data_IF_592364741502
#
_entry.id   IF_592364741502
#
_cell.length_a   1.000
_cell.length_b   1.000
_cell.length_c   1.000
_cell.angle_alpha   90.00
_cell.angle_beta   90.00
_cell.angle_gamma   90.00
#
_symmetry.space_group_name_H-M   'P 1'
#
loop_
_entity.id
_entity.type
_entity.pdbx_description
1 polymer ?
#
# COMPACT_ATOMS: atom_id res chain seq x y z
N UNK A 1 16.04 9.91 -0.24
CA UNK A 1 16.85 8.96 -0.45
C UNK A 1 15.64 7.20 0.33
N UNK A 2 16.24 6.36 -0.05
CA UNK A 2 14.95 5.49 0.30
C UNK A 2 15.17 4.97 2.12
N UNK A 3 14.34 5.32 2.47
CA UNK A 3 15.21 4.70 4.28
C UNK A 3 15.24 3.44 4.38
N UNK A 4 15.88 2.99 5.62
CA UNK A 4 16.66 1.60 5.87
C UNK A 4 15.66 1.18 7.21
N UNK A 5 15.62 -0.18 6.75
CA UNK A 5 14.67 -1.14 7.58
C UNK A 5 15.20 -2.27 7.52
N UNK A 6 15.43 -2.56 8.91
CA UNK A 6 16.21 -4.04 8.98
C UNK A 6 15.15 -4.67 9.16
N UNK A 7 15.17 -5.94 8.76
CA UNK A 7 14.82 -7.29 9.26
C UNK A 7 14.95 -8.23 10.34
N UNK A 8 15.03 -8.78 11.71
CA UNK A 8 15.02 -9.82 12.19
C UNK A 8 14.46 -11.01 12.03
N UNK A 9 14.73 -12.00 11.51
CA UNK A 9 14.12 -13.28 11.28
C UNK A 9 14.90 -14.13 10.75
N UNK A 10 13.70 -15.33 10.59
CA UNK A 10 14.28 -16.40 9.98
C UNK A 10 13.41 -16.24 8.53
N UNK A 11 14.13 -17.17 7.40
CA UNK A 11 14.34 -17.49 5.91
C UNK A 11 12.98 -18.30 5.91
N UNK A 12 12.34 -18.27 4.80
CA UNK A 12 11.19 -19.17 3.98
C UNK A 12 11.98 -18.87 2.76
N UNK A 13 12.41 -20.46 1.92
CA UNK A 13 12.97 -20.00 0.57
C UNK A 13 11.84 -20.65 -0.38
N UNK A 14 10.75 -20.51 0.20
CA UNK A 14 9.86 -20.28 -0.80
C UNK A 14 9.28 -18.98 -0.93
N UNK A 15 9.98 -18.13 -0.53
CA UNK A 15 9.77 -16.65 -0.69
C UNK A 15 8.29 -15.71 -0.04
N UNK A 16 7.51 -17.02 0.53
CA UNK A 16 5.99 -16.40 0.65
C UNK A 16 6.45 -15.64 1.99
N UNK A 17 7.44 -16.02 2.98
CA UNK A 17 7.24 -15.22 4.43
C UNK A 17 8.58 -15.10 4.70
N UNK A 18 9.11 -14.95 5.88
CA UNK A 18 10.34 -14.47 7.01
C UNK A 18 10.82 -13.59 6.19
N UNK A 19 11.98 -13.27 6.20
CA UNK A 19 13.18 -12.06 5.63
C UNK A 19 12.93 -11.92 4.37
N UNK A 20 12.40 -13.22 3.84
CA UNK A 20 11.93 -12.80 1.97
C UNK A 20 10.54 -12.12 1.73
N UNK A 21 9.64 -12.13 2.78
CA UNK A 21 8.61 -11.75 2.08
C UNK A 21 8.76 -10.09 3.07
N UNK A 22 9.45 -9.77 4.04
CA UNK A 22 9.90 -8.55 4.69
C UNK A 22 10.75 -7.76 3.68
N UNK A 23 11.75 -8.32 2.98
CA UNK A 23 12.38 -7.59 1.97
C UNK A 23 11.49 -6.77 0.90
N UNK A 24 10.62 -8.11 0.56
CA UNK A 24 9.80 -7.80 -0.74
C UNK A 24 8.66 -6.90 -0.67
N UNK A 25 8.52 -6.27 0.60
CA UNK A 25 7.30 -6.04 0.92
C UNK A 25 8.11 -4.25 1.41
N UNK A 26 9.16 -4.22 2.01
CA UNK A 26 10.39 -2.99 2.18
C UNK A 26 10.11 -2.18 0.79
N UNK A 27 10.77 -3.45 0.21
CA UNK A 27 11.01 -2.90 -1.74
C UNK A 27 9.68 -2.17 -1.72
N UNK A 28 8.51 -2.93 -1.93
CA UNK A 28 7.42 -2.52 -2.42
C UNK A 28 6.75 -0.77 -1.80
N UNK A 29 7.11 -0.60 -0.83
CA UNK A 29 6.90 0.31 -0.01
C UNK A 29 8.44 1.72 0.07
N UNK A 30 9.23 1.41 -1.12
CA UNK A 30 9.94 2.19 -1.07
C UNK A 30 11.18 2.36 -0.65
N UNK A 31 11.51 1.61 0.74
CA UNK A 31 12.25 1.63 1.83
C UNK A 31 13.49 0.33 0.88
N UNK A 32 14.74 0.86 1.95
CA UNK A 32 16.18 -0.16 1.98
C UNK A 32 15.82 -0.78 2.48
N UNK A 33 15.70 -2.16 2.02
CA UNK A 33 15.56 -3.24 3.46
C UNK A 33 17.06 -4.09 3.27
N UNK A 34 17.48 -4.20 4.71
CA UNK A 34 18.29 -5.27 5.52
C UNK A 34 17.89 -6.46 6.38
N UNK A 35 18.63 -7.64 6.33
CA UNK A 35 18.32 -8.48 7.40
C UNK A 35 19.13 -9.32 7.81
N UNK A 36 19.00 -9.52 9.23
CA UNK A 36 19.70 -10.60 10.15
C UNK A 36 19.08 -11.37 10.18
N UNK A 37 19.79 -13.02 9.57
CA UNK A 37 18.91 -14.24 9.94
C UNK A 37 18.85 -14.79 11.15
N UNK A 38 18.12 -14.91 11.89
CA UNK A 38 17.85 -16.27 13.30
C UNK A 38 18.12 -17.55 12.52
N UNK A 39 17.24 -18.13 12.17
CA UNK A 39 17.37 -19.27 11.35
C UNK A 39 16.76 -19.70 10.17
N UNK A 40 17.75 -20.53 9.72
CA UNK A 40 17.48 -20.96 8.02
C UNK A 40 16.39 -22.11 8.25
N UNK A 41 15.22 -22.09 7.29
CA UNK A 41 14.23 -23.13 7.40
C UNK A 41 14.01 -23.98 5.73
N UNK A 42 14.02 -25.22 6.00
CA UNK A 42 13.44 -25.67 4.56
C UNK A 42 11.93 -26.21 4.99
N UNK A 43 11.27 -24.50 4.21
CA UNK A 43 9.83 -24.59 4.06
C UNK A 43 9.34 -24.37 2.94
N UNK A 44 8.61 -24.88 2.73
CA UNK A 44 7.46 -24.85 1.58
C UNK A 44 5.92 -24.49 1.95
N UNK A 45 5.49 -23.89 0.32
CA UNK A 45 3.83 -23.93 0.85
C UNK A 45 2.66 -24.76 1.36
N UNK A 46 3.62 -25.83 1.74
CA UNK A 46 3.00 -27.59 2.14
C UNK A 46 3.32 -27.15 4.17
N UNK A 47 4.12 -25.52 4.36
CA UNK A 47 4.56 -26.22 5.66
C UNK A 47 6.25 -26.28 5.85
N UNK A 48 6.86 -25.97 6.97
CA UNK A 48 8.44 -26.32 7.20
C UNK A 48 8.51 -27.83 7.49
N UNK A 49 9.98 -28.34 7.01
CA UNK A 49 10.23 -29.71 7.42
C UNK A 49 11.50 -29.13 7.60
N UNK A 50 11.95 -28.77 8.35
CA UNK A 50 13.33 -29.00 9.15
C UNK A 50 13.71 -27.23 9.59
N UNK A 51 14.11 -27.04 10.72
CA UNK A 51 15.19 -25.40 11.03
C UNK A 51 16.17 -25.47 11.67
N UNK A 52 16.91 -24.80 11.12
CA UNK A 52 18.19 -24.88 11.16
C UNK A 52 18.66 -23.32 11.72
N UNK A 53 18.42 -23.30 13.39
CA UNK A 53 19.07 -22.32 14.27
C UNK A 53 20.81 -21.38 13.75
N UNK A 54 20.26 -20.14 13.52
CA UNK A 54 21.69 -20.03 13.86
C UNK A 54 22.23 -19.31 14.95
N UNK A 55 23.65 -19.48 15.42
CA UNK A 55 24.18 -18.97 16.15
C UNK A 55 23.67 -17.63 17.25
N UNK A 56 23.20 -17.71 18.50
CA UNK A 56 23.14 -16.52 18.83
C UNK A 56 24.06 -15.02 18.92
N UNK A 57 25.72 -15.95 18.51
CA UNK A 57 26.73 -14.69 18.44
C UNK A 57 26.86 -14.35 17.15
N UNK A 58 26.46 -15.21 16.17
CA UNK A 58 26.51 -15.01 15.28
C UNK A 58 25.40 -13.76 14.62
N UNK A 59 23.62 -13.84 15.19
CA UNK A 59 23.07 -13.13 15.02
C UNK A 59 23.33 -11.96 15.71
N UNK A 60 24.10 -11.46 16.74
CA UNK A 60 24.48 -10.33 17.17
C UNK A 60 25.89 -9.71 16.85
N UNK A 61 26.81 -10.16 16.11
CA UNK A 61 27.72 -10.14 14.68
C UNK A 61 26.92 -9.76 13.35
N UNK A 62 26.05 -9.82 12.79
CA UNK A 62 24.87 -9.54 11.75
C UNK A 62 24.27 -8.19 12.29
N UNK A 63 23.82 -7.95 13.61
CA UNK A 63 23.29 -6.96 14.22
C UNK A 63 23.93 -5.57 14.06
N UNK A 64 25.47 -5.74 14.81
CA UNK A 64 26.63 -5.09 14.94
C UNK A 64 27.07 -4.57 13.73
N UNK A 65 27.05 -5.98 12.41
CA UNK A 65 27.91 -5.60 11.01
C UNK A 65 26.96 -4.35 10.66
N UNK A 66 25.51 -4.16 10.44
CA UNK A 66 24.48 -3.28 9.83
C UNK A 66 24.49 -2.44 10.56
N UNK A 67 24.47 -1.77 11.94
CA UNK A 67 24.05 -1.19 12.59
C UNK A 67 25.39 -0.08 12.92
N UNK A 68 26.40 -0.73 12.66
CA UNK A 68 27.63 0.17 12.62
C UNK A 68 27.95 1.19 11.81
N UNK A 69 27.03 0.86 10.53
CA UNK A 69 27.27 1.04 9.03
C UNK A 69 26.41 2.13 9.02
N UNK A 70 24.78 1.31 9.15
CA UNK A 70 24.16 2.42 8.50
C UNK A 70 22.48 2.93 9.58
N UNK A 71 22.39 3.77 9.48
CA UNK A 71 21.31 4.37 10.56
C UNK A 71 19.78 3.57 10.00
N UNK A 72 19.29 3.02 11.01
CA UNK A 72 18.55 2.25 10.38
C UNK A 72 16.69 2.94 11.04
N UNK A 73 15.90 3.29 10.30
CA UNK A 73 14.78 4.20 10.26
C UNK A 73 13.65 3.37 10.93
N UNK A 74 13.55 1.63 10.92
CA UNK A 74 12.62 0.93 11.85
C UNK A 74 13.30 -0.14 11.93
N UNK A 75 12.83 -1.09 12.67
CA UNK A 75 13.35 -2.56 12.77
C UNK A 75 12.32 -3.43 12.87
N UNK A 76 12.06 -4.38 12.31
CA UNK A 76 11.03 -5.82 12.46
C UNK A 76 11.82 -6.77 12.89
N UNK A 77 10.83 -7.34 14.10
CA UNK A 77 11.40 -8.65 14.15
C UNK A 77 10.48 -9.62 13.69
N UNK A 78 10.80 -10.87 13.44
CA UNK A 78 9.61 -12.14 13.05
C UNK A 78 10.26 -13.50 14.12
N UNK A 79 10.05 -14.19 13.50
CA UNK A 79 10.55 -15.53 14.03
C UNK A 79 11.91 -15.59 14.66
N UNK A 80 12.18 -15.61 16.19
CA UNK A 80 13.43 -15.49 16.80
C UNK A 80 14.36 -17.28 17.58
N UNK A 81 13.82 -18.04 17.22
CA UNK A 81 13.99 -19.88 17.38
C UNK A 81 13.90 -19.85 18.88
N UNK A 82 14.70 -18.65 19.84
CA UNK A 82 14.85 -19.09 20.94
C UNK A 82 15.54 -18.25 22.27
N UNK A 83 15.54 -18.55 23.39
CA UNK A 83 15.78 -17.65 24.49
C UNK A 83 17.22 -16.58 24.09
N UNK A 84 18.04 -17.74 23.68
CA UNK A 84 19.87 -17.18 23.39
C UNK A 84 19.22 -15.93 22.44
N UNK A 85 18.72 -16.40 21.03
CA UNK A 85 18.70 -15.69 20.24
C UNK A 85 17.97 -14.45 20.36
N UNK A 86 17.22 -14.07 20.93
CA UNK A 86 16.19 -13.42 22.10
C UNK A 86 17.38 -12.43 22.87
N UNK A 87 17.95 -12.92 23.44
CA UNK A 87 18.48 -11.67 24.16
C UNK A 87 19.70 -11.46 23.07
N UNK A 88 20.53 -12.12 22.59
CA UNK A 88 21.47 -11.51 21.22
C UNK A 88 20.98 -10.33 20.31
N UNK A 89 19.90 -10.29 20.46
CA UNK A 89 18.82 -9.48 19.59
C UNK A 89 18.82 -8.21 20.88
N UNK A 90 18.18 -8.19 22.30
CA UNK A 90 18.09 -7.15 22.95
C UNK A 90 18.84 -6.74 23.31
N UNK A 91 20.72 -7.27 23.52
CA UNK A 91 21.56 -6.80 23.91
C UNK A 91 22.37 -5.95 22.72
N UNK A 92 21.98 -6.25 21.81
CA UNK A 92 22.57 -5.74 20.53
C UNK A 92 21.76 -4.40 20.05
N UNK A 93 20.17 -4.41 20.10
CA UNK A 93 19.35 -3.30 20.55
C UNK A 93 19.89 -2.20 21.52
N UNK A 94 19.75 -2.63 22.64
CA UNK A 94 20.28 -2.08 23.55
C UNK A 94 21.85 -1.12 23.52
N UNK A 95 22.65 -2.08 22.89
CA UNK A 95 24.33 -1.50 22.82
C UNK A 95 24.31 -0.16 22.10
N UNK A 96 23.12 -0.36 20.84
CA UNK A 96 23.49 0.50 19.39
C UNK A 96 22.58 1.87 20.02
N UNK A 97 21.04 1.38 20.64
CA UNK A 97 20.31 2.74 21.10
C UNK A 97 19.88 2.91 22.19
N UNK A 98 20.27 2.78 23.13
CA UNK A 98 20.15 2.94 24.58
C UNK A 98 20.77 4.49 24.87
N UNK A 99 21.58 4.76 23.96
CA UNK A 99 21.65 6.42 23.90
C UNK A 99 21.70 7.44 23.21
N UNK A 100 20.88 7.02 22.17
CA UNK A 100 20.61 7.67 20.94
C UNK A 100 19.18 7.78 21.00
N UNK A 101 18.41 6.79 21.43
CA UNK A 101 16.85 6.34 21.07
C UNK A 101 16.41 5.61 19.81
N UNK A 102 15.75 4.82 20.37
CA UNK A 102 15.28 3.16 19.54
C UNK A 102 14.53 3.90 18.58
N UNK A 103 14.76 3.71 17.27
CA UNK A 103 14.07 3.57 16.29
C UNK A 103 12.45 2.96 16.57
N UNK A 104 11.63 3.06 15.89
CA UNK A 104 9.99 1.95 15.69
C UNK A 104 10.27 0.52 15.48
N UNK A 105 10.46 -0.11 16.51
CA UNK A 105 10.55 -1.48 16.41
C UNK A 105 9.15 -2.25 16.72
N UNK A 106 8.93 -3.14 15.16
CA UNK A 106 7.62 -3.71 15.34
C UNK A 106 8.14 -5.25 15.77
N UNK A 107 7.36 -6.10 16.51
CA UNK A 107 7.69 -7.19 16.85
C UNK A 107 6.47 -7.77 16.28
N UNK A 108 6.60 -9.06 15.22
CA UNK A 108 5.57 -10.00 15.14
C UNK A 108 6.17 -11.50 15.82
N UNK A 109 5.20 -11.82 16.88
CA UNK A 109 5.81 -12.67 17.79
C UNK A 109 5.42 -14.48 17.47
N UNK A 110 5.73 -14.88 16.37
CA UNK A 110 5.68 -16.04 15.21
C UNK A 110 6.17 -17.29 16.58
N UNK A 111 5.33 -17.96 17.14
CA UNK A 111 5.20 -18.50 17.88
C UNK A 111 5.28 -20.13 17.12
N UNK A 112 3.93 -19.88 16.31
CA UNK A 112 3.70 -20.89 15.70
C UNK A 112 3.61 -20.18 13.94
N UNK A 113 4.54 -21.68 12.73
CA UNK A 113 3.72 -21.55 11.52
C UNK A 113 2.14 -22.04 11.34
N UNK A 114 1.82 -21.42 9.96
CA UNK A 114 0.37 -21.25 9.80
C UNK A 114 0.17 -22.70 9.30
N UNK A 115 1.31 -23.65 9.02
CA UNK A 115 0.78 -25.04 9.38
C UNK A 115 0.59 -26.14 10.41
N UNK A 116 1.32 -24.91 11.29
CA UNK A 116 1.05 -25.64 12.82
C UNK A 116 1.92 -25.78 13.89
N UNK A 117 3.14 -26.20 13.24
CA UNK A 117 4.32 -26.43 13.61
C UNK A 117 4.92 -25.08 14.20
N UNK A 118 5.39 -25.79 15.69
CA UNK A 118 6.02 -24.80 16.86
C UNK A 118 7.21 -24.15 16.22
N UNK A 119 7.27 -22.87 16.49
CA UNK A 119 8.45 -22.29 15.65
C UNK A 119 9.48 -21.63 16.77
N UNK A 120 8.79 -21.70 17.94
CA UNK A 120 9.16 -20.77 19.30
C UNK A 120 9.68 -21.81 20.26
N UNK A 121 10.70 -22.04 20.87
CA UNK A 121 10.65 -22.77 22.08
C UNK A 121 10.21 -22.02 23.36
N UNK A 122 9.48 -23.08 24.36
CA UNK A 122 8.46 -22.83 25.46
C UNK A 122 9.40 -21.39 26.18
N UNK A 123 10.49 -21.71 26.19
CA UNK A 123 11.36 -20.78 27.35
C UNK A 123 11.50 -19.07 26.79
N UNK A 124 11.48 -19.03 25.10
CA UNK A 124 11.43 -18.39 24.70
C UNK A 124 10.62 -17.09 24.93
N UNK A 125 9.21 -18.06 25.11
CA UNK A 125 7.89 -16.56 25.00
C UNK A 125 8.47 -15.75 26.86
N UNK A 126 8.87 -16.32 27.73
CA UNK A 126 9.36 -15.66 28.60
C UNK A 126 10.31 -14.45 28.23
N UNK A 127 10.91 -14.66 27.73
CA UNK A 127 12.14 -13.85 27.05
C UNK A 127 11.15 -12.54 25.84
N UNK A 128 10.61 -13.07 25.48
CA UNK A 128 9.97 -12.52 24.94
C UNK A 128 9.11 -11.25 25.23
N UNK A 129 8.69 -11.39 26.26
CA UNK A 129 7.58 -10.91 27.25
C UNK A 129 8.07 -9.88 27.85
N UNK A 130 9.49 -10.41 28.95
CA UNK A 130 10.25 -9.86 29.91
C UNK A 130 11.61 -8.82 29.48
N UNK A 131 12.55 -9.41 28.15
CA UNK A 131 13.12 -8.53 27.60
C UNK A 131 12.52 -7.85 26.20
N UNK A 132 12.13 -8.31 25.67
CA UNK A 132 12.01 -7.66 24.11
C UNK A 132 10.63 -7.27 24.07
N UNK A 133 9.34 -6.81 24.24
CA UNK A 133 8.15 -5.85 24.35
C UNK A 133 8.82 -4.64 24.51
N UNK A 134 9.15 -4.98 26.51
CA UNK A 134 9.51 -3.55 26.67
C UNK A 134 10.36 -2.59 25.53
N UNK A 135 10.94 -2.71 24.71
CA UNK A 135 11.45 -2.04 23.55
C UNK A 135 10.76 -1.72 22.35
N UNK A 136 9.72 -2.42 22.15
CA UNK A 136 8.75 -2.59 21.19
C UNK A 136 8.22 -1.18 21.08
N UNK A 137 7.68 -0.65 19.63
CA UNK A 137 6.65 0.09 19.42
C UNK A 137 5.21 -0.91 19.09
N UNK A 138 5.16 -1.56 18.83
CA UNK A 138 3.90 -2.20 18.40
C UNK A 138 4.33 -3.78 18.48
N UNK A 139 3.41 -4.76 19.48
CA UNK A 139 3.30 -6.25 19.08
C UNK A 139 2.58 -6.48 18.33
N UNK A 140 2.79 -7.38 17.21
CA UNK A 140 1.44 -7.85 16.19
C UNK A 140 0.97 -9.14 16.28
N UNK A 141 0.52 -10.14 17.52
CA UNK A 141 0.21 -11.09 17.50
C UNK A 141 -1.12 -11.83 16.64
N UNK A 142 -1.47 -12.39 16.42
CA UNK A 142 -2.33 -13.13 15.78
C UNK A 142 -3.25 -13.90 17.17
N UNK A 143 -4.71 -13.85 16.63
CA UNK A 143 -5.48 -14.57 17.91
C UNK A 143 -5.03 -15.86 18.32
N UNK A 144 -4.30 -17.15 18.15
CA UNK A 144 -3.86 -17.96 18.99
C UNK A 144 -2.32 -17.43 19.49
N UNK A 145 -1.65 -16.45 18.90
CA UNK A 145 -0.22 -15.87 19.58
C UNK A 145 -0.99 -14.97 20.70
N UNK A 146 -1.88 -14.38 20.82
CA UNK A 146 -2.36 -13.28 22.08
C UNK A 146 -2.56 -14.27 23.21
N UNK A 147 -3.27 -15.40 22.58
CA UNK A 147 -3.66 -16.23 23.57
C UNK A 147 -2.88 -17.71 24.36
N UNK A 148 -1.42 -17.65 23.77
CA UNK A 148 -0.65 -18.35 24.33
C UNK A 148 0.13 -16.94 25.05
N UNK A 149 0.36 -16.00 25.02
CA UNK A 149 1.18 -14.92 25.27
C UNK A 149 0.39 -14.75 26.87
N UNK A 150 -0.77 -14.60 26.69
CA UNK A 150 -1.22 -14.07 27.58
C UNK A 150 -1.62 -15.36 28.82
N UNK A 151 -1.90 -16.38 28.32
CA UNK A 151 -1.87 -17.75 29.34
C UNK A 151 -0.53 -17.57 29.96
N UNK A 152 0.64 -17.42 29.34
CA UNK A 152 1.97 -17.82 29.86
C UNK A 152 2.06 -16.40 31.06
N UNK A 153 1.78 -15.11 30.67
CA UNK A 153 1.90 -14.15 31.50
C UNK A 153 1.07 -13.84 32.85
N UNK A 154 -0.15 -14.63 32.83
CA UNK A 154 -0.92 -15.04 34.05
C UNK A 154 -0.97 -16.51 34.50
N UNK A 155 0.20 -17.25 34.17
CA UNK A 155 0.17 -18.15 34.85
C UNK A 155 -0.80 -19.31 34.76
N UNK A 156 -1.37 -18.80 33.98
CA UNK A 156 -2.71 -19.82 33.53
C UNK A 156 -2.55 -20.98 32.91
N UNK A 157 -3.16 -22.23 32.86
CA UNK A 157 -3.24 -23.30 31.68
C UNK A 157 -3.79 -22.91 30.39
N UNK A 158 -4.98 -21.88 30.44
CA UNK A 158 -5.00 -21.38 28.91
C UNK A 158 -5.59 -19.44 29.29
N UNK A 159 -6.40 -18.93 28.19
CA UNK A 159 -6.46 -18.15 28.60
C UNK A 159 -7.87 -17.82 27.90
N UNK A 160 -8.97 -17.10 27.98
CA UNK A 160 -10.28 -17.14 27.45
C UNK A 160 -10.22 -16.80 26.24
N UNK A 161 -10.99 -17.83 25.05
CA UNK A 161 -10.85 -17.53 23.92
C UNK A 161 -11.54 -16.19 23.26
N UNK A 162 -10.55 -15.34 22.46
CA UNK A 162 -10.73 -14.41 21.94
C UNK A 162 -11.83 -14.22 20.17
N UNK A 163 -12.91 -14.06 20.80
CA UNK A 163 -14.04 -14.79 19.57
C UNK A 163 -15.05 -13.65 19.54
N UNK A 164 -14.87 -11.99 19.87
CA UNK A 164 -15.41 -10.90 20.06
C UNK A 164 -15.06 -9.96 19.91
N UNK A 165 -15.53 -8.92 19.43
CA UNK A 165 -14.72 -7.21 19.53
C UNK A 165 -14.60 -6.98 20.70
N UNK A 166 -15.69 -7.34 21.70
CA UNK A 166 -15.15 -7.10 23.48
C UNK A 166 -13.73 -8.07 24.32
N UNK A 167 -14.17 -9.11 23.56
CA UNK A 167 -12.67 -9.67 24.19
C UNK A 167 -11.68 -9.75 23.42
N UNK A 168 -11.94 -8.97 22.40
CA UNK A 168 -10.46 -8.32 21.75
C UNK A 168 -10.26 -6.77 22.35
N UNK A 169 -11.01 -6.03 22.48
CA UNK A 169 -10.74 -5.09 23.98
C UNK A 169 -10.22 -5.28 25.07
N UNK A 170 -10.29 -6.41 26.06
CA UNK A 170 -9.70 -7.47 27.04
C UNK A 170 -8.39 -7.69 26.80
N UNK A 171 -8.27 -8.77 25.69
CA UNK A 171 -7.26 -8.64 25.35
C UNK A 171 -6.41 -7.60 25.04
N UNK A 172 -6.54 -6.99 23.96
CA UNK A 172 -5.11 -5.68 23.72
C UNK A 172 -5.15 -4.60 25.10
N UNK A 173 -5.92 -4.71 26.22
CA UNK A 173 -5.33 -4.53 27.38
C UNK A 173 -4.55 -5.11 28.15
N UNK A 174 -4.91 -6.48 28.19
CA UNK A 174 -3.88 -7.41 28.92
C UNK A 174 -2.58 -7.69 28.35
N UNK A 175 -2.59 -7.36 26.94
CA UNK A 175 -1.68 -7.51 25.91
C UNK A 175 -0.51 -6.35 25.95
N UNK A 176 -0.90 -5.19 26.61
CA UNK A 176 -0.35 -3.53 26.47
C UNK A 176 0.21 -3.46 27.79
N UNK A 177 -0.33 -4.56 29.15
CA UNK A 177 0.25 -4.46 30.32
C UNK A 177 1.80 -5.42 30.21
N UNK A 178 2.02 -6.34 29.23
CA UNK A 178 3.53 -7.01 28.88
C UNK A 178 4.48 -6.11 28.40
N UNK A 179 4.53 -5.08 28.51
CA UNK A 179 5.25 -3.83 28.53
C UNK A 179 5.37 -3.18 27.04
N UNK A 180 4.81 -3.41 25.79
CA UNK A 180 4.72 -3.02 24.53
C UNK A 180 4.26 -1.54 24.50
N UNK A 181 4.62 -0.79 23.43
CA UNK A 181 4.01 0.42 23.74
C UNK A 181 2.71 0.75 22.99
N UNK A 182 2.08 -0.29 22.22
CA UNK A 182 1.38 -0.50 21.40
C UNK A 182 1.26 -1.71 20.83
N UNK A 183 -0.08 -2.35 20.86
CA UNK A 183 -0.90 -3.56 20.95
C UNK A 183 -1.47 -4.07 19.19
N UNK A 184 -1.59 -4.96 18.05
CA UNK A 184 -2.16 -4.69 17.07
C UNK A 184 -2.84 -6.23 16.95
N UNK A 185 -4.22 -6.80 17.57
CA UNK A 185 -4.44 -8.31 17.78
C UNK A 185 -4.89 -8.15 16.03
N UNK A 186 -4.63 -9.10 15.38
CA UNK A 186 -4.65 -9.51 13.40
C UNK A 186 -5.77 -10.37 13.73
N UNK A 187 -7.36 -10.07 13.47
CA UNK A 187 -8.08 -11.27 13.34
C UNK A 187 -8.72 -11.85 12.62
N UNK A 188 -8.11 -12.25 11.38
CA UNK A 188 -8.65 -13.11 10.49
C UNK A 188 -9.17 -14.32 10.87
N UNK A 189 -8.85 -15.17 12.24
CA UNK A 189 -9.81 -15.91 13.04
C UNK A 189 -10.74 -15.55 13.66
N UNK A 190 -11.41 -14.15 13.67
CA UNK A 190 -12.06 -13.95 14.67
C UNK A 190 -13.16 -13.73 13.82
N UNK A 191 -14.40 -14.63 13.66
CA UNK A 191 -15.96 -14.51 12.64
C UNK A 191 -16.17 -12.95 13.31
N UNK A 192 -16.31 -12.05 12.68
CA UNK A 192 -17.19 -10.77 12.78
C UNK A 192 -18.26 -10.52 11.53
N UNK A 193 -19.21 -9.53 11.80
CA UNK A 193 -20.47 -9.63 10.25
C UNK A 193 -20.68 -7.74 10.84
N UNK A 194 -20.65 -7.19 9.53
CA UNK A 194 -20.88 -5.29 9.92
C UNK A 194 -21.73 -5.49 10.75
N UNK A 195 -22.90 -6.08 10.96
CA UNK A 195 -24.18 -5.47 12.09
C UNK A 195 -23.04 -5.76 13.30
N UNK A 196 -22.24 -6.62 14.28
CA UNK A 196 -21.40 -6.65 15.03
C UNK A 196 -20.58 -5.78 15.01
N UNK A 197 -20.33 -4.88 14.23
CA UNK A 197 -19.12 -4.06 14.25
C UNK A 197 -19.91 -2.85 14.39
N UNK A 198 -21.27 -2.42 13.75
CA UNK A 198 -22.29 -1.53 13.84
C UNK A 198 -22.60 -1.53 15.13
N UNK A 199 -22.97 -2.17 15.73
CA UNK A 199 -23.51 -2.44 17.47
C UNK A 199 -22.40 -2.20 18.26
N UNK A 200 -21.47 -2.93 17.50
CA UNK A 200 -19.99 -2.30 18.64
C UNK A 200 -19.51 -0.73 18.65
N UNK A 201 -19.89 0.05 17.09
CA UNK A 201 -19.35 1.13 17.44
C UNK A 201 -20.41 2.31 17.69
N UNK A 202 -21.60 1.50 18.43
CA UNK A 202 -23.02 2.64 18.84
C UNK A 202 -22.67 2.07 20.21
N UNK A 203 -21.37 1.40 21.10
CA UNK A 203 -21.36 1.22 22.27
C UNK A 203 -20.23 1.52 22.62
N UNK A 204 -18.95 1.86 22.14
CA UNK A 204 -18.02 2.16 22.12
C UNK A 204 -17.59 3.33 21.10
N UNK A 205 -18.67 5.30 21.39
CA UNK A 205 -18.12 6.15 20.46
C UNK A 205 -16.94 6.73 20.03
N UNK A 206 -16.13 6.36 21.41
CA UNK A 206 -14.36 6.47 21.76
C UNK A 206 -13.77 6.02 20.71
N UNK A 207 -13.95 4.52 20.42
CA UNK A 207 -13.00 3.71 19.22
C UNK A 207 -13.11 4.15 17.59
N UNK A 208 -11.96 4.63 17.20
CA UNK A 208 -11.87 5.04 15.40
C UNK A 208 -12.05 3.84 14.83
N UNK A 209 -13.26 3.78 14.12
CA UNK A 209 -13.42 2.77 13.49
C UNK A 209 -12.73 3.18 11.92
N UNK A 210 -12.01 2.35 10.98
CA UNK A 210 -11.83 2.45 9.75
C UNK A 210 -12.30 1.23 8.88
N UNK A 211 -13.20 1.31 7.78
CA UNK A 211 -14.01 0.52 7.25
C UNK A 211 -12.83 1.04 5.68
N UNK A 212 -12.42 -0.16 5.24
CA UNK A 212 -11.55 -0.13 3.79
C UNK A 212 -12.55 -1.29 2.83
N UNK A 213 -12.68 -0.96 1.67
CA UNK A 213 -13.47 -1.60 0.95
C UNK A 213 -14.52 -2.56 1.52
N UNK A 214 -15.71 -1.97 1.98
CA UNK A 214 -16.74 -2.45 2.56
C UNK A 214 -17.93 -1.74 1.76
N UNK A 215 -18.65 -2.27 1.09
CA UNK A 215 -19.98 -1.66 0.39
C UNK A 215 -20.24 -0.84 1.27
N UNK A 216 -20.91 0.60 1.51
CA UNK A 216 -20.80 1.55 2.04
C UNK A 216 -21.53 2.77 1.37
N UNK A 217 -21.87 3.71 2.09
CA UNK A 217 -21.87 4.91 1.26
C UNK A 217 -22.06 5.40 0.45
N UNK A 218 -22.79 5.61 -0.69
CA UNK A 218 -22.09 5.95 -1.98
C UNK A 218 -21.75 4.67 -3.17
N UNK A 219 -21.81 3.42 -2.70
CA UNK A 219 -21.28 2.23 -3.51
C UNK A 219 -22.80 1.44 -3.72
N UNK A 220 -24.08 2.03 -4.09
CA UNK A 220 -25.52 1.23 -4.03
C UNK A 220 -25.41 0.84 -5.39
N UNK A 221 -25.07 1.84 -6.67
CA UNK A 221 -24.69 1.18 -7.99
C UNK A 221 -23.84 -0.05 -7.92
N UNK A 222 -23.03 -0.72 -7.29
CA UNK A 222 -22.09 -1.85 -7.16
C UNK A 222 -23.12 -2.90 -6.53
N UNK A 223 -24.22 -2.63 -5.88
CA UNK A 223 -25.58 -3.39 -5.34
C UNK A 223 -26.49 -4.03 -6.35
N UNK A 224 -26.41 -4.09 -7.42
CA UNK A 224 -27.22 -4.73 -8.21
C UNK A 224 -27.44 -6.10 -8.66
N UNK A 225 -28.62 -6.58 -7.46
CA UNK A 225 -28.32 -8.39 -7.52
C UNK A 225 -28.27 -8.63 -6.03
N UNK A 226 -28.84 -9.85 -5.95
CA UNK A 226 -29.35 -10.74 -4.63
C UNK A 226 -28.17 -10.98 -4.11
N UNK A 227 -27.33 -10.15 -3.65
CA UNK A 227 -25.74 -10.06 -2.44
C UNK A 227 -26.91 -10.44 -1.45
N UNK A 228 -26.24 -10.87 -0.12
CA UNK A 228 -27.00 -10.96 1.10
C UNK A 228 -26.84 -9.31 1.85
N UNK A 229 -27.33 -9.36 2.50
CA UNK A 229 -27.67 -8.55 3.90
C UNK A 229 -26.47 -8.05 3.97
N UNK A 230 -26.07 -6.33 3.28
CA UNK A 230 -24.97 -6.17 4.53
C UNK A 230 -24.21 -6.43 5.75
N UNK A 231 -25.38 -6.80 6.32
CA UNK A 231 -25.47 -6.97 7.48
C UNK A 231 -25.01 -8.06 8.07
N UNK A 232 -24.52 -9.06 7.42
CA UNK A 232 -24.32 -10.22 7.29
C UNK A 232 -23.15 -10.82 6.61
N UNK A 233 -22.51 -9.76 5.87
CA UNK A 233 -20.96 -10.30 5.19
C UNK A 233 -19.93 -10.53 6.19
N UNK A 234 -19.23 -11.56 6.37
CA UNK A 234 -18.20 -11.47 7.45
C UNK A 234 -16.85 -10.56 6.71
N UNK A 235 -16.45 -9.77 7.60
CA UNK A 235 -15.81 -9.03 7.79
C UNK A 235 -14.23 -9.60 8.76
N UNK A 236 -13.21 -9.27 8.10
CA UNK A 236 -11.66 -9.28 8.84
C UNK A 236 -11.55 -7.63 9.44
N UNK A 237 -11.31 -7.85 10.99
CA UNK A 237 -11.09 -7.29 11.96
C UNK A 237 -9.68 -7.09 12.50
N UNK A 238 -8.67 -5.77 12.70
CA UNK A 238 -7.56 -5.89 13.39
C UNK A 238 -8.05 -5.07 14.39
N UNK A 239 -7.53 -4.88 15.63
CA UNK A 239 -7.41 -4.05 16.50
C UNK A 239 -6.39 -3.44 17.12
N UNK A 240 -6.11 -2.20 16.97
CA UNK A 240 -5.11 -1.59 17.26
C UNK A 240 -5.58 -1.26 18.74
N UNK A 241 -4.48 -1.09 19.90
CA UNK A 241 -4.53 -0.55 21.03
C UNK A 241 -3.14 0.28 21.53
N UNK A 242 -3.14 1.78 21.66
CA UNK A 242 -1.93 2.46 22.05
C UNK A 242 -1.38 2.26 23.46
N UNK A 243 -0.23 2.86 24.46
CA UNK A 243 0.01 3.24 25.42
C UNK A 243 -1.20 3.99 26.07
N UNK A 244 -1.58 5.50 25.18
CA UNK A 244 -2.39 6.28 26.14
C UNK A 244 -4.23 6.02 25.60
N UNK A 245 -4.43 4.69 25.51
CA UNK A 245 -5.93 3.97 25.55
C UNK A 245 -6.45 3.88 24.77
N UNK A 246 -6.25 4.51 23.60
CA UNK A 246 -7.01 4.80 22.42
C UNK A 246 -6.84 3.69 21.37
N UNK A 247 -8.07 3.22 20.86
CA UNK A 247 -8.96 2.38 20.30
C UNK A 247 -9.11 2.43 19.30
N UNK A 248 -8.43 1.71 17.62
CA UNK A 248 -8.40 1.90 16.83
C UNK A 248 -9.12 0.26 15.63
N UNK A 249 -10.16 0.01 15.03
CA UNK A 249 -10.31 -0.93 14.70
C UNK A 249 -10.28 -0.95 12.95
N UNK A 250 -9.85 -1.36 12.18
CA UNK A 250 -9.54 -1.89 10.86
C UNK A 250 -10.50 -3.00 10.32
N UNK A 251 -11.18 -2.50 9.56
CA UNK A 251 -12.21 -3.63 9.34
C UNK A 251 -12.33 -3.53 7.72
N UNK A 252 -12.41 -4.37 7.13
CA UNK A 252 -12.00 -5.28 5.28
C UNK A 252 -13.25 -6.23 5.60
N UNK A 253 -13.59 -6.60 3.91
CA UNK A 253 -13.61 -7.65 3.87
C UNK A 253 -13.06 -9.00 3.87
N UNK A 254 -13.88 -10.22 3.94
CA UNK A 254 -13.25 -11.45 4.38
C UNK A 254 -13.11 -11.99 2.95
N UNK A 255 -11.66 -12.63 2.71
CA UNK A 255 -11.17 -13.26 1.03
C UNK A 255 -11.10 -14.50 1.67
N UNK A 256 -12.44 -15.14 0.52
CA UNK A 256 -11.58 -16.61 0.84
C UNK A 256 -10.99 -16.95 -0.55
N UNK A 257 -9.53 -17.22 0.49
CA UNK A 257 -8.62 -17.98 0.03
C UNK A 257 -7.58 -18.94 0.77
N UNK A 258 -7.25 -19.76 -0.29
CA UNK A 258 -6.16 -20.20 0.40
C UNK A 258 -4.59 -19.99 0.73
N UNK A 259 -4.19 -18.19 0.01
CA UNK A 259 -3.33 -17.74 -0.48
C UNK A 259 -2.82 -17.18 1.32
N UNK A 260 -2.66 -17.66 2.01
CA UNK A 260 -2.81 -16.93 3.38
C UNK A 260 -0.94 -16.92 4.06
N UNK A 261 -0.02 -17.47 3.17
CA UNK A 261 1.33 -17.65 3.62
C UNK A 261 1.87 -16.40 3.85
N UNK A 262 2.51 -15.67 4.73
CA UNK A 262 3.48 -14.84 4.91
C UNK A 262 2.40 -13.68 5.37
N UNK A 263 0.92 -13.46 5.66
CA UNK A 263 0.46 -12.32 5.76
C UNK A 263 0.71 -12.08 7.33
N UNK A 264 1.54 -12.87 8.00
CA UNK A 264 1.68 -11.74 9.34
C UNK A 264 3.09 -10.91 9.01
N UNK A 265 4.07 -11.34 8.26
CA UNK A 265 5.11 -11.17 8.24
C UNK A 265 4.97 -10.26 7.02
N UNK A 266 3.76 -9.96 5.94
CA UNK A 266 4.33 -9.20 5.42
C UNK A 266 3.41 -7.49 5.73
N UNK A 267 2.28 -7.48 6.81
CA UNK A 267 1.66 -7.25 7.31
C UNK A 267 2.53 -5.85 8.07
N UNK A 268 3.23 -6.67 9.23
CA UNK A 268 4.57 -6.23 10.34
C UNK A 268 5.38 -5.64 9.85
N UNK A 269 6.04 -6.21 8.56
CA UNK A 269 6.65 -5.42 7.09
C UNK A 269 6.32 -4.09 6.67
N UNK A 270 5.23 -4.06 6.34
CA UNK A 270 4.18 -3.14 5.76
C UNK A 270 4.53 -2.20 6.87
N UNK A 271 3.67 -2.31 8.56
CA UNK A 271 3.83 -1.23 9.16
C UNK A 271 5.22 -1.10 9.59
N UNK A 272 6.49 -1.42 9.60
CA UNK A 272 7.75 -0.95 9.39
C UNK A 272 8.19 -0.16 8.67
N UNK A 273 7.76 0.20 7.65
CA UNK A 273 8.16 0.51 6.47
C UNK A 273 7.22 1.90 6.83
N UNK A 274 6.40 1.67 6.83
CA UNK A 274 4.99 3.08 6.74
C UNK A 274 5.87 3.81 8.28
N UNK A 275 6.18 3.41 9.20
CA UNK A 275 6.65 3.73 10.47
C UNK A 275 8.19 3.91 10.20
N UNK A 276 9.25 3.80 9.33
CA UNK A 276 10.51 4.26 9.00
C UNK A 276 9.94 5.67 8.02
N UNK A 277 9.21 5.98 7.78
CA UNK A 277 8.53 7.22 6.66
C UNK A 277 8.01 7.94 7.56
N UNK A 278 8.05 8.27 8.78
CA UNK A 278 7.31 9.03 9.68
C UNK A 278 5.83 9.08 9.88
N UNK A 279 4.97 8.13 9.45
CA UNK A 279 3.61 8.05 9.28
C UNK A 279 3.11 7.58 11.08
N UNK A 280 2.49 8.21 11.65
CA UNK A 280 1.67 7.96 12.69
C UNK A 280 1.24 6.13 12.45
N UNK A 281 1.23 6.15 13.90
CA UNK A 281 0.86 4.18 14.07
C UNK A 281 -0.42 3.98 13.31
N UNK A 282 -1.34 4.65 13.42
CA UNK A 282 -2.65 4.21 13.15
C UNK A 282 -2.86 4.13 11.49
N UNK A 283 -1.98 5.40 10.84
CA UNK A 283 -2.23 5.35 9.27
C UNK A 283 -0.90 4.47 9.09
N UNK A 284 0.07 4.04 9.56
CA UNK A 284 0.48 2.95 8.94
C UNK A 284 0.24 1.76 8.94
N UNK A 285 -0.79 1.42 10.31
CA UNK A 285 -1.45 0.23 10.13
C UNK A 285 -2.52 0.22 9.06
N UNK A 286 -3.32 1.66 9.15
CA UNK A 286 -3.96 1.51 8.02
C UNK A 286 -3.45 0.77 6.21
N UNK A 287 -2.51 1.89 6.33
CA UNK A 287 -1.65 1.40 5.07
C UNK A 287 -1.04 0.12 4.63
N UNK A 288 -0.67 -0.68 5.78
CA UNK A 288 0.21 -1.70 5.78
C UNK A 288 -1.29 -2.63 5.65
N UNK A 289 -2.70 -2.53 6.54
CA UNK A 289 -3.76 -3.44 6.50
C UNK A 289 -4.15 -3.54 5.17
N UNK A 290 -4.29 -2.60 4.20
CA UNK A 290 -5.03 -2.35 2.89
C UNK A 290 -3.91 -3.21 1.87
N UNK A 291 -2.56 -2.74 2.27
CA UNK A 291 -0.94 -3.23 0.95
C UNK A 291 -1.54 -5.45 1.14
N UNK A 292 -1.54 -5.35 2.78
CA UNK A 292 -2.10 -6.95 3.00
C UNK A 292 -3.04 -7.39 1.88
N UNK A 293 -4.20 -6.55 2.18
CA UNK A 293 -5.63 -6.82 1.78
C UNK A 293 -5.43 -7.27 0.59
N UNK A 294 -4.51 -6.09 -0.67
CA UNK A 294 -4.80 -6.33 -1.90
C UNK A 294 -3.77 -7.63 -2.29
N UNK A 295 -2.67 -7.52 -1.55
CA UNK A 295 -1.29 -8.79 -1.65
C UNK A 295 -2.72 -10.13 -1.48
N UNK A 296 -3.54 -10.33 -1.00
CA UNK A 296 -3.83 -11.44 -0.61
C UNK A 296 -5.07 -11.74 -2.03
N UNK A 297 -5.74 -10.50 -2.66
CA UNK A 297 -6.34 -10.57 -3.59
C UNK A 297 -6.08 -10.82 -5.04
N UNK A 298 -4.83 -9.63 -4.99
CA UNK A 298 -3.98 -10.42 -6.04
C UNK A 298 -2.77 -11.48 -5.67
N UNK A 299 -3.09 -12.66 -5.17
CA UNK A 299 -2.46 -13.51 -5.00
C UNK A 299 -1.95 -14.51 -6.05
N UNK A 300 -1.12 -14.68 -6.20
CA UNK A 300 -0.77 -15.50 -7.71
C UNK A 300 -1.06 -17.01 -7.97
N UNK A 301 -1.65 -17.44 -6.76
CA UNK A 301 -1.48 -19.04 -6.43
C UNK A 301 -0.74 -20.21 -6.67
N UNK A 302 0.32 -19.62 -6.51
CA UNK A 302 2.08 -20.38 -6.33
C UNK A 302 1.43 -21.72 -5.50
N UNK A 303 2.47 -22.52 -5.19
CA UNK A 303 2.41 -24.01 -4.78
C UNK A 303 1.26 -25.12 -4.60
N UNK A 304 1.13 -25.97 -4.21
CA UNK A 304 0.15 -26.93 -4.02
C UNK A 304 -0.64 -26.89 -2.19
N UNK A 305 0.19 -26.09 -1.21
CA UNK A 305 -0.63 -25.78 0.12
C UNK A 305 -0.75 -24.56 -0.05
N UNK A 306 -0.60 -23.72 0.82
CA UNK A 306 -0.72 -22.86 1.24
C UNK A 306 -0.36 -21.27 0.57
N UNK A 307 -0.62 -20.78 -0.56
CA UNK A 307 0.25 -19.56 -1.27
C UNK A 307 0.74 -18.53 -0.81
N UNK A 308 1.55 -17.76 -1.49
CA UNK A 308 2.48 -16.61 -1.23
C UNK A 308 0.86 -15.65 -0.98
N UNK A 309 1.18 -14.37 -0.70
CA UNK A 309 0.56 -12.96 -0.92
C UNK A 309 1.16 -12.39 -2.44
N UNK A 310 0.90 -11.97 -3.12
CA UNK A 310 1.61 -11.07 -4.06
C UNK A 310 1.99 -9.30 -3.63
N UNK A 311 2.82 -9.32 -2.76
CA UNK A 311 4.11 -8.60 -2.55
C UNK A 311 4.58 -7.23 -3.78
N UNK A 312 4.06 -7.68 -4.60
CA UNK A 312 4.55 -6.58 -6.09
C UNK A 312 3.39 -5.78 -6.62
N UNK A 313 2.02 -6.05 -5.90
CA UNK A 313 0.96 -5.77 -6.48
C UNK A 313 0.66 -4.08 -6.45
N UNK A 314 1.17 -3.15 -5.55
CA UNK A 314 1.45 -1.91 -6.47
C UNK A 314 2.64 -1.56 -7.19
N UNK A 315 3.56 -2.60 -7.36
CA UNK A 315 4.94 -1.85 -8.54
C UNK A 315 3.95 -2.20 -10.12
N UNK A 316 4.16 -0.98 -10.78
CA UNK A 316 4.05 -1.35 -12.34
C UNK A 316 5.18 -1.09 -12.91
N UNK A 317 5.60 -2.39 -13.36
CA UNK A 317 7.10 -2.28 -13.88
C UNK A 317 7.13 -1.96 -15.35
N UNK A 318 7.04 -0.95 -15.66
CA UNK A 318 7.53 -0.31 -16.97
C UNK A 318 8.94 -0.27 -17.35
N UNK A 319 9.39 -0.76 -18.22
CA UNK A 319 10.70 -1.02 -19.03
C UNK A 319 10.61 0.20 -19.86
N UNK A 320 11.23 1.15 -20.14
CA UNK A 320 11.67 2.17 -21.39
C UNK A 320 12.76 1.55 -21.82
N UNK A 321 13.06 1.35 -22.92
CA UNK A 321 14.40 0.74 -23.42
C UNK A 321 15.27 2.37 -23.96
N UNK A 322 16.55 2.44 -24.16
CA UNK A 322 17.13 3.52 -24.36
C UNK A 322 16.78 3.31 -25.80
N UNK A 323 17.19 4.94 -26.25
CA UNK A 323 16.80 5.17 -27.46
C UNK A 323 17.88 4.57 -28.04
N UNK A 324 17.44 4.34 -29.92
CA UNK A 324 18.85 3.81 -30.91
C UNK A 324 18.01 4.49 -32.18
N UNK A 325 18.69 3.70 -33.36
CA UNK A 325 18.75 4.60 -34.49
C UNK A 325 16.99 3.45 -35.08
N UNK A 326 17.29 2.51 -34.33
CA UNK A 326 15.58 1.64 -34.84
C UNK A 326 14.73 2.14 -34.03
N UNK A 327 14.84 2.94 -32.37
CA UNK A 327 13.62 3.22 -31.70
C UNK A 327 14.05 4.43 -31.30
N UNK A 328 14.06 5.95 -31.85
CA UNK A 328 14.50 6.96 -31.52
C UNK A 328 13.36 7.35 -30.35
N UNK A 329 12.23 6.88 -30.34
CA UNK A 329 11.43 7.13 -29.20
C UNK A 329 10.62 6.54 -28.47
N UNK A 330 11.40 5.11 -27.66
CA UNK A 330 11.28 4.34 -26.82
C UNK A 330 9.78 4.37 -26.21
N UNK A 331 9.81 5.48 -25.98
CA UNK A 331 8.19 5.89 -24.57
C UNK A 331 7.29 6.11 -25.28
N UNK A 332 7.49 7.17 -26.29
CA UNK A 332 5.72 7.24 -26.97
C UNK A 332 5.91 5.56 -27.75
N UNK A 333 6.63 5.23 -28.47
CA UNK A 333 6.04 3.51 -28.80
C UNK A 333 5.58 2.79 -28.13
N UNK A 334 5.93 2.68 -27.01
CA UNK A 334 5.51 1.29 -26.08
C UNK A 334 3.96 2.27 -25.96
N UNK A 335 4.18 3.56 -25.45
CA UNK A 335 2.71 4.39 -25.20
C UNK A 335 1.47 4.13 -26.37
N UNK A 336 1.86 4.00 -27.84
CA UNK A 336 1.74 3.42 -29.04
C UNK A 336 0.88 2.25 -28.77
N UNK A 337 2.00 1.33 -28.58
CA UNK A 337 1.78 -0.08 -28.64
C UNK A 337 1.08 -1.00 -27.60
N UNK A 338 0.66 0.18 -26.80
CA UNK A 338 -0.17 -0.33 -25.26
C UNK A 338 -1.73 -0.20 -25.65
N UNK A 339 -1.74 1.24 -26.88
CA UNK A 339 -3.51 1.99 -27.03
C UNK A 339 -3.21 1.11 -28.35
N UNK A 340 -2.98 0.00 -28.85
CA UNK A 340 -3.04 0.25 -30.76
C UNK A 340 -4.19 0.52 -31.12
N UNK A 341 -5.30 -0.06 -30.73
CA UNK A 341 -6.39 0.17 -31.60
C UNK A 341 -7.27 1.73 -30.96
N UNK A 342 -6.87 2.40 -30.25
CA UNK A 342 -7.43 3.12 -30.11
C UNK A 342 -6.51 4.62 -30.88
N UNK A 343 -5.15 4.63 -30.72
CA UNK A 343 -4.76 5.27 -31.27
C UNK A 343 -4.83 5.38 -32.45
N UNK A 344 -4.95 4.36 -33.32
CA UNK A 344 -5.49 4.18 -34.63
C UNK A 344 -6.43 4.69 -34.87
N UNK A 345 -7.63 4.42 -34.11
CA UNK A 345 -9.14 5.28 -34.21
C UNK A 345 -8.59 6.57 -34.12
N UNK A 346 -8.21 7.03 -33.50
CA UNK A 346 -8.04 8.49 -33.06
C UNK A 346 -6.95 9.16 -34.72
N UNK A 347 -5.76 8.28 -35.23
CA UNK A 347 -4.71 9.19 -35.74
C UNK A 347 -5.34 9.18 -37.30
N UNK A 348 -6.83 7.78 -37.18
CA UNK A 348 -7.16 7.82 -38.89
C UNK A 348 -8.69 7.89 -38.63
N UNK A 349 -9.35 8.49 -38.04
CA UNK A 349 -10.43 9.20 -37.39
C UNK A 349 -11.24 9.62 -39.04
N UNK A 350 -12.52 9.38 -38.84
CA UNK A 350 -13.39 9.99 -39.73
C UNK A 350 -13.34 11.26 -40.59
N UNK A 351 -13.28 12.05 -39.15
CA UNK A 351 -13.23 13.80 -39.25
C UNK A 351 -11.77 13.90 -39.90
N UNK A 352 -10.68 13.50 -39.55
CA UNK A 352 -9.78 13.98 -40.39
C UNK A 352 -9.15 13.59 -42.01
N UNK A 353 -9.64 12.10 -42.19
CA UNK A 353 -10.03 11.81 -43.96
C UNK A 353 -10.62 12.58 -44.64
N UNK A 354 -11.96 12.96 -44.08
CA UNK A 354 -12.54 13.44 -44.94
C UNK A 354 -12.61 14.88 -44.85
N UNK A 355 -11.88 15.88 -43.85
CA UNK A 355 -11.01 16.92 -43.73
C UNK A 355 -10.12 17.05 -45.36
N UNK A 356 -9.05 16.47 -44.65
CA UNK A 356 -8.28 15.98 -46.09
C UNK A 356 -8.71 16.05 -47.65
N UNK A 357 -10.02 15.16 -47.57
CA UNK A 357 -10.40 14.95 -48.76
C UNK A 357 -10.88 16.29 -49.19
N UNK A 358 -11.25 17.37 -48.59
CA UNK A 358 -12.18 18.13 -48.78
C UNK A 358 -13.80 18.49 -48.85
N UNK A 359 -13.80 16.90 -48.03
CA UNK A 359 -15.48 16.53 -48.11
C UNK A 359 -16.15 16.85 -47.32
N UNK A 360 -15.66 17.37 -45.98
CA UNK A 360 -16.04 17.05 -44.20
C UNK A 360 -17.34 17.90 -44.47
N UNK A 361 -18.56 17.55 -44.06
CA UNK A 361 -19.57 19.25 -44.00
C UNK A 361 -19.61 20.34 -43.28
N UNK A 362 -19.50 21.29 -43.91
CA UNK A 362 -19.37 22.40 -42.91
C UNK A 362 -19.78 22.73 -41.48
N UNK A 363 -20.83 22.19 -41.50
CA UNK A 363 -21.22 22.35 -39.77
C UNK A 363 -20.60 21.42 -39.01
N UNK A 364 -19.98 20.53 -39.25
CA UNK A 364 -19.25 19.40 -38.60
C UNK A 364 -18.22 20.14 -38.45
N UNK A 365 -17.60 21.06 -39.29
CA UNK A 365 -15.78 21.93 -39.01
C UNK A 365 -16.52 23.06 -38.31
N UNK A 366 -17.54 23.30 -37.92
CA UNK A 366 -17.87 25.01 -37.59
C UNK A 366 -17.62 24.46 -36.72
N UNK A 367 -18.57 23.57 -35.90
CA UNK A 367 -18.55 22.91 -34.43
C UNK A 367 -17.16 22.63 -33.79
N UNK A 368 -16.71 21.33 -34.76
CA UNK A 368 -14.77 21.35 -34.27
C UNK A 368 -14.17 22.63 -33.90
N UNK A 369 -14.20 23.77 -34.71
CA UNK A 369 -13.43 24.98 -34.31
C UNK A 369 -14.01 25.69 -33.13
N UNK A 370 -14.95 25.73 -32.84
CA UNK A 370 -16.01 26.39 -31.95
C UNK A 370 -15.68 25.53 -30.33
N UNK A 371 -15.48 24.00 -30.36
CA UNK A 371 -15.32 22.98 -29.74
C UNK A 371 -13.91 23.40 -29.29
N UNK A 372 -12.73 23.50 -30.23
CA UNK A 372 -10.91 23.40 -29.93
C UNK A 372 -11.23 24.62 -29.18
N UNK A 373 -11.73 25.57 -29.62
CA UNK A 373 -11.10 27.39 -29.12
C UNK A 373 -11.88 26.99 -27.71
N UNK A 374 -12.37 26.31 -27.03
CA UNK A 374 -12.88 26.18 -25.49
C UNK A 374 -11.88 25.36 -24.74
N UNK A 375 -11.58 23.90 -25.67
CA UNK A 375 -10.64 22.80 -25.31
C UNK A 375 -9.18 23.74 -24.89
N UNK A 376 -8.79 24.55 -25.82
CA UNK A 376 -7.20 25.37 -25.37
C UNK A 376 -7.12 26.03 -24.41
N UNK A 377 -8.30 26.32 -24.08
CA UNK A 377 -8.24 27.15 -22.63
C UNK A 377 -8.02 26.22 -21.40
N UNK A 378 -8.55 24.77 -21.75
CA UNK A 378 -7.73 23.78 -20.56
C UNK A 378 -6.75 23.51 -20.47
N UNK A 379 -5.91 22.77 -22.38
CA UNK A 379 -4.97 22.62 -22.37
C UNK A 379 -3.86 23.64 -22.19
N UNK A 380 -4.28 25.47 -22.58
CA UNK A 380 -3.04 26.18 -21.94
C UNK A 380 -3.37 25.74 -20.26
N UNK A 381 -4.13 25.93 -19.67
CA UNK A 381 -4.05 25.31 -17.68
C UNK A 381 -3.61 24.28 -17.65
N UNK A 382 -3.25 23.34 -18.83
CA UNK A 382 -2.78 22.24 -17.99
C UNK A 382 -1.29 22.13 -18.04
N UNK A 383 -0.83 22.70 -19.19
CA UNK A 383 0.30 23.30 -18.90
C UNK A 383 1.07 24.34 -17.95
N UNK A 384 0.09 25.18 -17.56
CA UNK A 384 0.09 25.57 -16.69
C UNK A 384 0.81 25.32 -15.17
N UNK A 385 0.19 24.01 -15.14
CA UNK A 385 0.05 23.28 -13.72
C UNK A 385 1.98 22.09 -14.07
N UNK A 386 1.08 21.75 -15.07
CA UNK A 386 2.86 21.25 -15.38
C UNK A 386 4.35 22.24 -14.98
N UNK A 387 4.11 23.56 -15.58
CA UNK A 387 5.44 24.56 -15.01
C UNK A 387 5.32 24.73 -14.07
N UNK A 388 3.78 24.67 -13.35
CA UNK A 388 3.88 25.23 -11.70
C UNK A 388 4.55 23.71 -10.66
N UNK A 389 4.23 22.56 -11.45
CA UNK A 389 5.06 21.23 -10.64
C UNK A 389 6.47 20.76 -11.31
N UNK A 390 6.67 21.99 -12.16
CA UNK A 390 8.29 21.31 -12.56
C UNK A 390 9.66 21.97 -11.54
N UNK A 391 10.76 20.75 -11.33
CA UNK A 391 11.61 21.32 -10.68
C UNK A 391 12.76 21.91 -11.00
N UNK A 392 12.99 22.02 -12.65
CA UNK A 392 14.29 22.68 -13.41
C UNK A 392 13.67 24.15 -13.87
N UNK A 393 14.33 25.08 -14.83
CA UNK A 393 14.21 25.79 -15.40
C UNK A 393 13.91 25.49 -16.69
N UNK A 394 14.54 24.62 -17.13
CA UNK A 394 14.62 24.25 -18.60
C UNK A 394 13.27 23.30 -18.88
N UNK A 395 12.55 22.90 -17.62
CA UNK A 395 11.49 22.28 -17.85
C UNK A 395 10.43 23.22 -17.94
N UNK A 396 10.52 23.50 -17.02
CA UNK A 396 9.34 25.38 -16.79
C UNK A 396 9.67 26.00 -17.87
N UNK A 397 10.43 26.51 -18.52
CA UNK A 397 10.76 27.38 -19.48
C UNK A 397 10.00 26.50 -21.21
N UNK A 398 10.31 25.17 -21.20
CA UNK A 398 9.43 24.26 -22.08
C UNK A 398 7.74 24.51 -22.27
N UNK A 399 7.21 24.32 -20.82
CA UNK A 399 5.86 24.02 -20.62
C UNK A 399 5.66 25.53 -20.92
N UNK A 400 5.86 26.66 -20.59
CA UNK A 400 5.85 28.10 -20.19
C UNK A 400 5.58 28.32 -22.02
N UNK A 401 6.65 27.90 -23.02
CA UNK A 401 6.55 28.02 -24.68
C UNK A 401 5.40 27.22 -24.84
N UNK A 402 5.12 26.10 -24.40
CA UNK A 402 3.93 25.60 -25.38
C UNK A 402 2.43 26.42 -25.03
N UNK A 403 2.44 26.86 -23.05
CA UNK A 403 1.27 27.92 -23.14
C UNK A 403 1.17 29.03 -24.21
N UNK A 404 2.55 29.69 -24.79
CA UNK A 404 2.53 30.88 -25.24
C UNK A 404 2.08 30.10 -27.07
N UNK A 405 2.54 29.65 -27.43
CA UNK A 405 2.56 28.85 -28.43
C UNK A 405 0.67 28.28 -29.18
N UNK A 406 -0.21 28.27 -27.69
CA UNK A 406 -1.32 27.68 -27.34
C UNK A 406 -2.09 29.25 -27.40
N UNK A 407 -1.79 30.20 -27.11
CA UNK A 407 -2.49 31.48 -27.12
C UNK A 407 -2.44 32.21 -28.46
N UNK A 408 -1.16 32.06 -29.45
CA UNK A 408 -0.77 32.42 -30.87
C UNK A 408 -2.18 31.69 -31.63
N UNK A 409 -1.81 30.29 -31.58
CA UNK A 409 -2.79 29.38 -31.98
C UNK A 409 -4.69 29.72 -31.76
N UNK A 410 -4.91 30.16 -30.42
CA UNK A 410 -6.08 30.74 -30.32
C UNK A 410 -6.38 31.99 -31.25
N UNK A 411 -5.32 32.86 -31.44
CA UNK A 411 -5.50 33.81 -32.24
C UNK A 411 -5.90 33.74 -33.59
N UNK A 412 -4.95 32.22 -34.48
CA UNK A 412 -5.56 32.29 -35.67
C UNK A 412 -6.73 31.43 -35.68
N UNK A 413 -7.19 31.04 -34.83
CA UNK A 413 -8.16 30.28 -34.68
C UNK A 413 -9.69 31.44 -34.98
N UNK A 414 -9.50 32.23 -34.31
CA UNK A 414 -9.96 33.51 -34.14
C UNK A 414 -10.37 33.95 -35.99
N UNK A 415 -8.83 34.27 -36.18
CA UNK A 415 -8.75 34.62 -37.79
C UNK A 415 -9.56 33.95 -38.55
N UNK A 416 -9.47 32.40 -38.69
CA UNK A 416 -9.98 31.25 -39.26
C UNK A 416 -11.47 31.38 -39.35
N UNK A 417 -12.13 31.59 -37.98
CA UNK A 417 -13.29 31.07 -37.85
C UNK A 417 -14.00 32.26 -38.76
N UNK A 418 -13.31 33.68 -38.66
CA UNK A 418 -14.26 34.83 -39.32
C UNK A 418 -14.01 34.54 -40.63
N UNK A 419 -13.56 33.94 -41.47
CA UNK A 419 -14.01 33.45 -42.91
C UNK A 419 -14.87 32.61 -43.14
N UNK A 420 -15.49 31.82 -42.07
CA UNK A 420 -16.01 31.04 -42.49
C UNK A 420 -18.03 31.31 -41.58
N UNK A 421 -17.84 32.66 -41.35
CA UNK A 421 -18.82 33.61 -40.52
C UNK A 421 -19.40 33.61 -39.32
N UNK A 422 -18.42 32.86 -38.36
CA UNK A 422 -18.03 32.63 -36.94
C UNK A 422 -17.80 33.94 -36.54
N UNK A 423 -18.66 34.59 -35.51
CA UNK A 423 -18.34 35.81 -34.80
C UNK A 423 -17.12 35.37 -33.82
N UNK A 424 -16.33 36.28 -33.17
CA UNK A 424 -15.82 36.15 -31.68
C UNK A 424 -16.96 35.82 -30.82
N UNK A 425 -17.87 36.43 -30.63
CA UNK A 425 -18.89 36.28 -29.94
C UNK A 425 -19.92 34.91 -29.77
N UNK A 426 -19.63 34.48 -31.09
CA UNK A 426 -20.14 33.14 -31.30
C UNK A 426 -19.14 32.29 -31.07
N UNK A 427 -17.60 32.63 -30.54
CA UNK A 427 -16.76 31.49 -30.36
C UNK A 427 -16.63 31.49 -28.94
N UNK A 428 -16.93 32.58 -28.17
CA UNK A 428 -16.92 33.18 -26.33
C UNK A 428 -18.60 32.49 -25.93
N UNK A 429 -19.04 32.57 -26.70
CA UNK A 429 -20.92 32.01 -25.95
C UNK A 429 -20.94 30.81 -26.62
N UNK A 430 -19.92 29.86 -27.13
CA UNK A 430 -20.36 28.28 -27.44
C UNK A 430 -20.71 27.90 -26.54
N UNK A 431 -21.50 26.99 -26.15
CA UNK A 431 -22.11 25.89 -25.40
C UNK A 431 -20.82 24.85 -25.41
N UNK A 432 -20.13 24.59 -24.50
CA UNK A 432 -19.28 23.39 -24.38
C UNK A 432 -20.02 21.57 -24.65
N UNK A 433 -19.27 21.11 -25.39
CA UNK A 433 -20.18 19.95 -25.76
C UNK A 433 -19.48 18.32 -24.68
N UNK A 434 -20.16 17.53 -24.93
CA UNK A 434 -19.86 16.69 -23.67
C UNK A 434 -18.60 16.09 -23.80
N UNK A 435 -18.12 16.07 -24.78
CA UNK A 435 -16.29 15.51 -24.90
C UNK A 435 -15.28 16.37 -24.89
N UNK A 436 -15.56 17.83 -25.43
CA UNK A 436 -14.91 18.67 -24.72
C UNK A 436 -14.08 18.77 -23.16
N UNK A 437 -16.27 19.12 -22.40
CA UNK A 437 -16.41 18.67 -21.18
C UNK A 437 -15.35 17.84 -20.50
N UNK A 438 -15.22 16.48 -21.14
CA UNK A 438 -14.73 15.35 -20.24
C UNK A 438 -13.49 15.40 -20.40
N UNK A 439 -12.83 15.81 -22.02
CA UNK A 439 -11.63 15.80 -21.78
C UNK A 439 -11.09 16.96 -20.96
N UNK A 440 -11.27 17.84 -20.75
CA UNK A 440 -10.67 19.33 -19.97
C UNK A 440 -10.67 19.18 -18.61
N UNK A 441 -11.99 18.12 -18.46
CA UNK A 441 -12.09 18.23 -17.32
C UNK A 441 -10.96 16.93 -16.50
N UNK A 442 -10.86 15.63 -17.61
CA UNK A 442 -9.80 14.47 -17.36
C UNK A 442 -8.57 15.27 -16.84
N UNK A 443 -7.82 16.38 -17.98
CA UNK A 443 -6.80 16.96 -18.23
C UNK A 443 -6.54 17.97 -16.73
N UNK A 444 -7.46 18.36 -16.68
CA UNK A 444 -7.12 19.53 -15.50
C UNK A 444 -6.89 18.49 -13.76
N UNK A 445 -8.12 17.81 -13.72
CA UNK A 445 -8.11 16.36 -12.69
C UNK A 445 -6.47 15.90 -12.34
N UNK A 446 -5.89 15.28 -13.77
CA UNK A 446 -4.67 14.77 -13.90
C UNK A 446 -3.84 15.77 -13.79
N UNK A 447 -3.79 17.02 -14.16
CA UNK A 447 -2.82 18.13 -13.52
C UNK A 447 -2.80 18.59 -12.58
N UNK A 448 -3.94 18.48 -11.82
CA UNK A 448 -4.34 18.99 -10.31
C UNK A 448 -3.24 18.02 -8.93
N UNK A 449 -3.72 16.22 -9.49
CA UNK A 449 -3.88 15.10 -8.15
C UNK A 449 -2.49 14.47 -9.47
N UNK A 450 -2.14 14.63 -10.09
CA UNK A 450 -0.56 13.90 -10.68
C UNK A 450 0.80 14.19 -10.47
N UNK A 451 1.53 13.78 -10.59
CA UNK A 451 3.34 14.43 -10.21
C UNK A 451 3.75 14.61 -11.75
N UNK A 452 4.45 15.05 -12.76
CA UNK A 452 5.14 15.40 -13.44
C UNK A 452 5.17 14.34 -14.36
N UNK A 453 5.14 12.58 -14.04
CA UNK A 453 5.49 11.45 -14.78
C UNK A 453 3.71 10.94 -14.89
N UNK A 454 2.89 10.91 -14.17
CA UNK A 454 1.79 10.48 -14.40
C UNK A 454 0.82 10.84 -13.69
N UNK A 455 -0.56 11.44 -14.23
CA UNK A 455 -1.89 11.35 -13.70
C UNK A 455 -2.20 10.22 -13.05
N UNK A 456 -1.80 10.07 -11.69
CA UNK A 456 -2.96 9.16 -10.95
C UNK A 456 -4.03 9.96 -10.16
N UNK A 457 -5.22 9.08 -10.10
CA UNK A 457 -6.13 9.23 -8.87
C UNK A 457 -5.95 8.88 -7.77
N UNK A 458 -5.76 10.38 -6.40
CA UNK A 458 -5.16 9.65 -5.45
C UNK A 458 -5.05 10.94 -4.46
N UNK A 459 -6.19 10.95 -3.95
CA UNK A 459 -6.49 11.99 -2.44
C UNK A 459 -6.24 13.92 -2.64
N UNK A 460 -7.55 14.62 -2.85
CA UNK A 460 -7.40 15.60 -2.56
C UNK A 460 -7.26 15.83 -0.77
N UNK A 461 -6.53 16.68 -0.71
CA UNK A 461 -6.60 17.60 0.88
C UNK A 461 -7.56 18.51 1.18
#
# INVERSE_FOLDING_TARGET
MQPPVLTIAGSDPSGGAGIQADLKTFAAHGCYGMSVLTALTAQNTTGVQEVFPITSSFVEQQIDSVLDDIEVRAIKTGMLYDSDTIRAVVRALKKHFTSTGFPPLVCDPVCVSTSGHTLLHPDAVETLVSELFPLTTLITPNKSEAELLLSYSKNASAYPEIKSLESMVGATQDLLSLGPQAVLIKGGHVVVNIADLDKFSTQHPDVLIVRDGLFDENMEILQVGKTPSISEQIIVVDMLREHEGSISIFARPHIATKSTHGTGCTLSAAIASELAQAQCLVEAVRTATVYTHRGIEGAPGIGRGNGPLNHLHPLKRVLIPSKSACNPYPFTRLLIEESATIWKDFVQHKFVKLLGQGILPKQCFTYFIKQDYLYLKYYARAYGLLAAKSTSFPEIASATRIILDILKESGAHRTFAAQFGISLEDLENAEEGLATAAYGGYLLTTGLEGNTLRPTPGCVT
#
